data_IF_923045074157
#
_entry.id   IF_923045074157
#
_cell.length_a   1.000
_cell.length_b   1.000
_cell.length_c   1.000
_cell.angle_alpha   90.00
_cell.angle_beta   90.00
_cell.angle_gamma   90.00
#
_symmetry.space_group_name_H-M   'P 1'
#
loop_
_entity.id
_entity.type
_entity.pdbx_description
1 polymer ?
#
# COMPACT_ATOMS: atom_id res chain seq x y z
N UNK A 1 1.65 4.83 0.21
CA UNK A 1 1.19 4.25 -1.22
C UNK A 1 1.03 5.49 -2.86
N UNK A 2 1.51 4.94 -3.08
CA UNK A 2 2.33 5.55 -4.47
C UNK A 2 1.74 5.53 -5.70
N UNK A 3 0.68 3.91 -5.99
CA UNK A 3 0.33 3.74 -7.58
C UNK A 3 -1.04 3.53 -7.59
N UNK A 4 -1.86 3.19 -6.28
CA UNK A 4 -3.32 3.05 -6.46
C UNK A 4 -3.77 1.41 -6.86
N UNK A 5 -2.71 1.04 -7.42
CA UNK A 5 -3.12 -0.48 -8.08
C UNK A 5 -3.90 -1.51 -7.70
N UNK A 6 -3.81 -1.50 -5.87
CA UNK A 6 -4.49 -2.75 -4.98
C UNK A 6 -5.65 -1.87 -5.38
N UNK A 7 -6.15 -0.62 -4.81
CA UNK A 7 -7.47 0.00 -4.57
C UNK A 7 -8.08 0.06 -6.11
N UNK A 8 -8.05 -0.34 -6.94
CA UNK A 8 -8.62 -0.10 -8.09
C UNK A 8 -8.82 -1.67 -8.52
N UNK A 9 -8.65 -2.29 -7.90
CA UNK A 9 -8.71 -4.11 -8.42
C UNK A 9 -8.94 -5.03 -7.16
N UNK A 10 -8.72 -4.72 -5.83
CA UNK A 10 -8.92 -5.66 -4.85
C UNK A 10 -10.56 -5.32 -4.39
N UNK A 11 -11.36 -5.88 -3.94
CA UNK A 11 -12.79 -5.85 -3.07
C UNK A 11 -11.71 -5.81 -1.42
N UNK A 12 -11.94 -4.92 -1.08
CA UNK A 12 -11.51 -5.08 0.64
C UNK A 12 -12.74 -4.65 1.36
N UNK A 13 -12.49 -6.52 1.78
CA UNK A 13 -14.08 -6.75 2.84
C UNK A 13 -12.28 -7.02 4.29
N UNK A 14 -12.93 -6.59 4.93
CA UNK A 14 -12.86 -6.70 6.47
C UNK A 14 -14.06 -6.82 7.30
N UNK A 15 -13.54 -7.26 8.70
CA UNK A 15 -14.51 -7.39 10.13
C UNK A 15 -15.32 -6.03 10.22
N UNK A 16 -16.57 -6.19 10.08
CA UNK A 16 -17.40 -4.51 10.97
C UNK A 16 -17.00 -3.90 11.51
N UNK A 17 -16.25 -4.86 12.52
CA UNK A 17 -16.25 -4.09 13.69
C UNK A 17 -14.44 -2.92 13.72
N UNK A 18 -14.23 -3.10 12.85
CA UNK A 18 -13.07 -2.04 12.05
C UNK A 18 -14.03 -0.92 11.91
N UNK A 19 -15.29 -0.76 11.42
CA UNK A 19 -16.34 0.62 11.37
C UNK A 19 -16.19 1.27 12.20
N UNK A 20 -15.90 2.60 12.54
CA UNK A 20 -16.03 3.39 13.40
C UNK A 20 -17.26 3.78 13.77
N UNK A 21 -17.40 3.28 14.74
CA UNK A 21 -18.69 3.84 16.08
C UNK A 21 -18.84 3.65 17.27
N UNK A 22 -19.85 3.32 18.15
CA UNK A 22 -19.44 3.67 19.49
C UNK A 22 -18.78 2.74 19.94
N UNK A 23 -18.72 1.52 19.40
CA UNK A 23 -18.15 0.00 19.89
C UNK A 23 -16.27 0.09 19.37
N UNK A 24 -15.86 1.30 18.59
CA UNK A 24 -14.81 1.33 18.30
C UNK A 24 -14.57 1.44 17.21
N UNK A 25 -13.37 0.98 16.19
CA UNK A 25 -12.98 0.84 14.94
C UNK A 25 -12.23 2.38 14.42
N UNK A 26 -11.96 2.51 13.15
CA UNK A 26 -11.44 3.59 12.79
C UNK A 26 -11.98 4.15 11.28
N UNK A 27 -12.61 3.09 10.64
CA UNK A 27 -12.96 3.46 9.26
C UNK A 27 -14.20 4.25 9.07
N UNK A 28 -14.38 5.62 8.29
CA UNK A 28 -15.61 6.11 8.31
C UNK A 28 -16.58 5.50 7.61
N UNK A 29 -17.80 5.21 8.51
CA UNK A 29 -18.79 4.51 8.16
C UNK A 29 -19.52 5.11 7.26
N UNK A 30 -19.22 6.03 6.22
CA UNK A 30 -19.72 6.51 5.26
C UNK A 30 -19.07 6.49 3.98
N UNK A 31 -17.92 5.62 3.87
CA UNK A 31 -16.98 5.01 3.19
C UNK A 31 -17.28 3.42 2.71
N UNK A 32 -18.45 3.02 3.29
CA UNK A 32 -18.27 1.14 3.81
C UNK A 32 -19.59 0.85 3.49
N UNK A 33 -19.97 -0.46 2.60
CA UNK A 33 -20.62 -1.33 2.30
C UNK A 33 -21.11 -2.42 3.12
N UNK A 34 -22.11 -2.97 3.81
CA UNK A 34 -22.20 -4.07 4.59
C UNK A 34 -22.80 -5.00 3.81
N UNK A 35 -21.93 -5.71 4.05
CA UNK A 35 -21.54 -7.09 2.91
C UNK A 35 -22.20 -8.62 3.25
N UNK A 36 -22.36 -8.35 5.07
CA UNK A 36 -23.16 -9.22 5.71
C UNK A 36 -23.08 -9.11 7.26
N UNK A 37 -23.49 -10.22 7.78
CA UNK A 37 -23.42 -9.97 9.80
C UNK A 37 -22.30 -9.62 9.81
N UNK A 38 -21.24 -9.68 9.80
CA UNK A 38 -19.96 -9.78 10.68
C UNK A 38 -18.75 -9.07 9.34
N UNK A 39 -19.25 -8.74 8.54
CA UNK A 39 -18.59 -8.41 7.03
C UNK A 39 -18.82 -7.23 6.14
N UNK A 40 -17.52 -6.05 6.35
CA UNK A 40 -17.84 -5.28 5.89
C UNK A 40 -17.09 -4.81 4.37
N UNK A 41 -16.77 -4.16 3.56
CA UNK A 41 -16.21 -3.52 2.70
C UNK A 41 -16.07 -2.37 2.56
N UNK A 42 -14.97 -2.00 1.65
CA UNK A 42 -15.24 -0.21 0.75
C UNK A 42 -15.95 -0.07 0.28
N UNK A 43 -16.58 0.84 -0.08
CA UNK A 43 -17.53 1.56 -1.32
C UNK A 43 -16.69 1.46 -2.62
N UNK A 44 -17.13 0.84 -3.59
CA UNK A 44 -17.13 0.46 -4.96
C UNK A 44 -15.61 -0.47 -5.07
N UNK A 45 -15.83 -1.41 -4.40
CA UNK A 45 -14.85 -2.77 -4.59
C UNK A 45 -15.77 -3.71 -3.92
N UNK A 46 -17.23 -3.55 -4.03
CA UNK A 46 -18.15 -4.71 -3.21
C UNK A 46 -17.47 -6.34 -4.63
N UNK A 47 -17.26 -6.08 -5.66
CA UNK A 47 -17.54 -7.31 -6.70
C UNK A 47 -15.70 -6.98 -7.08
N UNK A 48 -14.83 -6.43 -6.59
CA UNK A 48 -13.65 -6.54 -7.03
C UNK A 48 -13.51 -5.56 -8.52
N UNK A 49 -12.27 -5.45 -8.91
CA UNK A 49 -11.93 -5.04 -10.58
C UNK A 49 -12.14 -3.53 -10.24
N UNK A 50 -12.82 -2.73 -9.20
CA UNK A 50 -13.66 -1.89 -9.48
C UNK A 50 -12.59 -1.10 -8.14
N UNK A 51 -12.66 0.83 -8.56
CA UNK A 51 -11.91 1.62 -7.66
C UNK A 51 -12.78 2.47 -6.15
N UNK A 52 -11.82 1.58 -5.36
CA UNK A 52 -12.57 2.10 -3.93
C UNK A 52 -12.76 3.60 -3.90
N UNK A 53 -13.88 3.33 -3.17
CA UNK A 53 -14.76 5.35 -3.26
C UNK A 53 -13.22 6.16 -2.01
N UNK A 54 -12.02 5.72 -1.24
CA UNK A 54 -11.54 6.72 -0.26
C UNK A 54 -10.33 6.75 -1.41
N UNK A 55 -10.10 6.42 -2.91
CA UNK A 55 -9.24 6.74 -3.68
C UNK A 55 -8.97 8.10 -4.23
N UNK A 56 -7.99 8.69 -4.17
CA UNK A 56 -7.79 10.42 -4.76
C UNK A 56 -6.85 10.22 -5.91
N UNK A 57 -7.03 10.77 -6.81
CA UNK A 57 -5.66 11.34 -7.99
C UNK A 57 -5.79 10.34 -9.18
N UNK A 58 -4.97 10.33 -10.12
CA UNK A 58 -5.06 9.28 -11.59
C UNK A 58 -3.97 8.02 -10.85
N UNK A 59 -4.75 6.47 -11.22
CA UNK A 59 -3.38 5.58 -11.41
C UNK A 59 -2.30 5.62 -12.30
N UNK A 60 -1.32 5.37 -11.10
CA UNK A 60 -0.15 5.61 -11.75
C UNK A 60 0.51 6.36 -11.81
N UNK A 61 0.15 7.92 -11.73
CA UNK A 61 0.57 8.88 -11.27
C UNK A 61 0.46 10.23 -10.10
N UNK A 62 1.55 11.06 -9.89
CA UNK A 62 1.85 11.71 -8.78
C UNK A 62 0.41 12.25 -7.74
N UNK A 63 0.73 12.47 -7.06
CA UNK A 63 -0.44 12.95 -6.17
C UNK A 63 -1.28 11.78 -6.01
N UNK A 64 -1.18 10.16 -6.24
CA UNK A 64 -2.26 9.39 -6.01
C UNK A 64 -2.31 8.75 -4.19
N UNK A 65 -3.50 8.82 -3.71
CA UNK A 65 -3.30 8.35 -2.31
C UNK A 65 -4.42 8.27 -1.91
N UNK A 66 -4.78 7.54 -0.74
CA UNK A 66 -5.84 7.34 0.04
C UNK A 66 -5.97 8.52 0.62
N UNK A 67 -7.42 8.59 0.88
CA UNK A 67 -7.87 9.78 1.69
C UNK A 67 -8.29 9.59 3.28
N UNK A 68 -8.26 8.71 3.39
CA UNK A 68 -8.50 8.06 5.14
C UNK A 68 -7.22 6.92 5.32
N UNK A 69 -5.90 7.48 4.82
CA UNK A 69 -4.52 6.59 4.97
C UNK A 69 -4.31 5.95 6.52
N UNK A 70 -4.47 6.79 7.26
CA UNK A 70 -4.29 6.56 8.51
C UNK A 70 -5.67 5.77 9.51
N UNK A 71 -6.67 5.56 8.87
CA UNK A 71 -8.10 5.35 8.93
C UNK A 71 -8.38 4.13 8.16
N UNK A 72 -7.36 3.78 7.53
CA UNK A 72 -7.47 2.15 6.83
C UNK A 72 -7.95 0.85 7.44
N UNK A 73 -9.03 0.40 6.97
CA UNK A 73 -9.10 -0.86 7.51
C UNK A 73 -7.72 -2.13 7.43
N UNK A 74 -7.83 -3.10 8.05
CA UNK A 74 -6.52 -3.75 8.67
C UNK A 74 -6.05 -4.70 7.10
N UNK A 75 -6.88 -5.09 6.42
CA UNK A 75 -6.45 -5.41 4.93
C UNK A 75 -5.42 -4.85 4.08
N UNK A 76 -5.78 -3.46 4.11
CA UNK A 76 -5.38 -2.22 3.51
C UNK A 76 -3.87 -1.94 4.24
N UNK A 77 -3.66 -1.98 5.37
CA UNK A 77 -2.48 -2.16 6.30
C UNK A 77 -1.47 -2.91 5.88
N UNK A 78 -1.78 -4.31 6.01
CA UNK A 78 -1.34 -5.12 6.31
C UNK A 78 -0.85 -5.68 4.65
N UNK A 79 -1.87 -5.33 3.57
CA UNK A 79 -1.17 -5.35 2.33
C UNK A 79 0.22 -4.81 1.48
N UNK A 80 1.67 -5.42 1.74
CA UNK A 80 2.70 -5.29 1.52
C UNK A 80 3.20 -5.54 -0.18
N UNK A 81 3.61 -4.25 -0.77
CA UNK A 81 4.23 -4.70 -2.07
C UNK A 81 5.20 -5.15 -2.29
N UNK A 82 5.89 -5.82 -1.18
CA UNK A 82 6.98 -6.87 -1.44
C UNK A 82 6.92 -7.67 0.04
N UNK A 83 7.27 -8.68 -0.33
CA UNK A 83 7.57 -10.36 0.84
C UNK A 83 8.70 -9.73 1.60
N UNK A 84 8.31 -10.39 2.96
CA UNK A 84 9.44 -10.27 4.45
C UNK A 84 10.71 -10.29 3.90
N UNK A 85 11.34 -11.24 2.79
CA UNK A 85 12.28 -11.57 2.27
C UNK A 85 12.86 -10.05 1.22
N UNK A 86 12.11 -9.21 0.74
CA UNK A 86 12.50 -8.22 -0.01
C UNK A 86 11.86 -8.47 -1.63
N UNK A 87 11.41 -9.94 -1.40
CA UNK A 87 10.99 -10.02 -3.14
C UNK A 87 9.37 -9.53 -3.76
N UNK A 88 9.00 -8.80 -4.39
CA UNK A 88 8.18 -7.87 -5.01
C UNK A 88 7.15 -9.23 -4.51
N UNK A 89 6.06 -8.39 -4.15
CA UNK A 89 4.59 -9.22 -3.61
C UNK A 89 4.00 -9.75 -5.29
N UNK A 90 3.49 -11.32 -5.87
CA UNK A 90 3.34 -11.67 -6.75
C UNK A 90 1.82 -10.71 -7.18
N UNK A 91 1.01 -10.44 -5.85
CA UNK A 91 -0.59 -9.83 -6.32
C UNK A 91 0.18 -8.16 -6.88
N UNK A 92 0.85 -8.00 -6.10
CA UNK A 92 1.08 -6.50 -6.34
C UNK A 92 1.48 -6.44 -7.72
N UNK A 93 2.44 -6.80 -8.15
CA UNK A 93 3.35 -7.04 -9.69
C UNK A 93 1.83 -7.77 -10.46
N UNK A 94 0.93 -8.54 -10.46
CA UNK A 94 -0.31 -8.91 -10.80
C UNK A 94 -1.41 -7.71 -11.23
N UNK A 95 -1.47 -7.02 -10.27
CA UNK A 95 -2.30 -5.93 -10.45
C UNK A 95 -1.53 -4.61 -10.89
N UNK A 96 -0.33 -4.68 -10.86
CA UNK A 96 0.73 -3.53 -11.59
C UNK A 96 0.58 -3.73 -13.03
N UNK A 97 0.79 -4.71 -13.20
CA UNK A 97 0.62 -5.13 -15.13
C UNK A 97 -0.43 -4.80 -15.68
N UNK A 98 -1.96 -5.44 -15.01
CA UNK A 98 -3.15 -5.10 -15.31
C UNK A 98 -3.48 -3.33 -15.60
N UNK A 99 -3.15 -2.69 -15.24
CA UNK A 99 -3.18 -1.63 -15.53
C UNK A 99 -1.54 -0.65 -15.92
N UNK A 100 -0.52 -1.10 -16.48
CA UNK A 100 0.16 -0.84 -17.36
C UNK A 100 1.40 -0.29 -16.86
N UNK A 101 1.74 -0.54 -15.01
CA UNK A 101 2.71 -0.45 -14.58
C UNK A 101 3.85 -0.82 -14.44
N UNK A 102 5.23 -0.68 -14.22
CA UNK A 102 6.77 -1.29 -14.26
C UNK A 102 6.57 -2.38 -13.32
N UNK A 103 7.25 -3.39 -13.50
CA UNK A 103 7.29 -4.24 -12.62
C UNK A 103 8.54 -3.54 -11.00
N UNK A 104 8.03 -3.66 -10.07
CA UNK A 104 8.99 -3.17 -8.85
C UNK A 104 10.19 -3.98 -8.67
N UNK A 105 11.36 -3.58 -8.55
CA UNK A 105 12.41 -4.25 -8.47
C UNK A 105 12.30 -4.91 -6.76
N UNK A 106 13.32 -6.03 -6.68
CA UNK A 106 13.36 -6.56 -5.14
C UNK A 106 13.73 -5.50 -4.42
N UNK A 107 13.34 -5.19 -2.98
CA UNK A 107 13.74 -4.66 -2.28
C UNK A 107 15.16 -4.43 -1.32
N UNK A 108 16.17 -3.09 -1.86
CA UNK A 108 16.92 -3.27 -1.43
C UNK A 108 17.44 -3.72 0.04
N UNK A 109 17.91 -4.71 0.09
CA UNK A 109 19.19 -5.25 1.34
C UNK A 109 19.63 -4.10 2.31
N UNK A 110 19.24 -3.50 3.39
CA UNK A 110 19.86 -2.72 4.33
C UNK A 110 21.40 -3.12 4.28
N UNK A 111 21.66 -4.05 4.49
CA UNK A 111 23.35 -4.58 3.97
C UNK A 111 24.04 -4.17 2.71
N UNK A 112 23.36 -3.35 1.77
CA UNK A 112 24.06 -2.60 0.45
C UNK A 112 24.44 -1.08 0.70
N UNK A 113 24.67 -0.35 2.20
CA UNK A 113 25.12 0.21 2.62
C UNK A 113 26.76 -0.02 2.29
N UNK A 114 27.02 0.07 1.46
CA UNK A 114 28.43 -0.35 1.45
C UNK A 114 29.11 1.06 1.91
N UNK A 115 29.73 0.51 3.19
CA UNK A 115 31.01 1.91 3.94
C UNK A 115 31.68 2.00 2.99
N UNK A 116 31.26 3.48 2.01
CA UNK A 116 32.66 4.04 1.62
C UNK A 116 33.43 4.82 2.57
N UNK A 117 33.82 3.65 3.66
CA UNK A 117 35.00 4.54 4.54
C UNK A 117 36.30 3.98 3.85
N UNK A 118 36.88 4.92 2.41
CA UNK A 118 38.30 5.00 2.26
C UNK A 118 38.66 6.10 3.30
N UNK A 119 39.31 5.55 4.62
CA UNK A 119 40.03 6.57 4.98
C UNK A 119 41.15 7.53 4.66
N UNK A 120 41.50 8.77 4.38
CA UNK A 120 42.26 9.41 3.72
C UNK A 120 43.50 8.76 4.13
N UNK A 121 43.99 8.92 2.38
CA UNK A 121 45.45 8.06 2.52
C UNK A 121 46.55 9.06 3.19
N UNK A 122 47.35 8.34 4.45
CA UNK A 122 48.44 9.05 4.99
C UNK A 122 49.42 10.19 4.39
N UNK A 123 49.27 11.11 3.33
CA UNK A 123 49.79 11.72 2.47
C UNK A 123 49.38 13.38 2.14
N UNK A 124 48.05 14.14 2.10
CA UNK A 124 47.80 14.90 2.05
C UNK A 124 47.89 16.20 2.81
N UNK A 125 48.52 16.55 3.77
CA UNK A 125 49.05 17.10 5.13
C UNK A 125 50.03 17.87 4.66
N UNK A 126 50.29 18.46 3.42
CA UNK A 126 51.43 19.64 2.86
C UNK A 126 51.76 20.25 4.06
N UNK A 127 53.04 20.81 4.63
CA UNK A 127 53.63 21.75 5.16
C UNK A 127 54.05 22.86 4.30
#
# INVERSE_FOLDING_TARGET
>A
MSCGACCAHFRVSFYCGEVAGESGGTVPPELVTQVGPLRACMQGTEYGGKRCVALRGELGHSGIHCAIYEQRPSPCREFSPWLEHGEPNPDCQRVRKGIGLPALPPRPHDDDETPTHTPPRRGDIAA
#
